data_IF_686730922698
#
_entry.id   IF_686730922698
#
_cell.length_a   1.000
_cell.length_b   1.000
_cell.length_c   1.000
_cell.angle_alpha   90.00
_cell.angle_beta   90.00
_cell.angle_gamma   90.00
#
_symmetry.space_group_name_H-M   'P 1'
#
loop_
_entity.id
_entity.type
_entity.pdbx_description
1 polymer ?
#
# COMPACT_ATOMS: atom_id res chain seq x y z
N UNK A 1 -16.71 16.80 -47.51
CA UNK A 1 -15.66 16.41 -46.64
C UNK A 1 -15.15 17.53 -45.49
N UNK A 2 -15.75 17.66 -44.54
CA UNK A 2 -15.49 17.99 -43.46
C UNK A 2 -13.98 17.71 -42.91
N UNK A 3 -12.66 18.43 -42.92
CA UNK A 3 -11.52 17.48 -42.51
C UNK A 3 -11.36 17.74 -41.15
N UNK A 4 -11.86 16.67 -39.94
CA UNK A 4 -11.87 16.59 -38.41
C UNK A 4 -10.56 16.65 -38.13
N UNK A 5 -9.63 17.80 -38.31
CA UNK A 5 -8.21 17.47 -37.67
C UNK A 5 -8.06 17.25 -36.22
N UNK A 6 -8.26 16.38 -36.05
CA UNK A 6 -7.31 16.24 -34.46
C UNK A 6 -7.04 17.35 -34.04
N UNK A 7 -7.22 17.76 -32.37
CA UNK A 7 -6.73 18.59 -31.91
C UNK A 7 -5.25 18.68 -31.33
N UNK A 8 -4.51 19.72 -31.34
CA UNK A 8 -3.02 19.69 -31.21
C UNK A 8 -2.78 18.78 -29.81
N UNK A 9 -2.16 18.19 -29.34
CA UNK A 9 -1.12 17.93 -27.77
C UNK A 9 -1.24 18.61 -27.35
N UNK A 10 -1.52 19.04 -26.33
CA UNK A 10 -0.93 20.01 -25.14
C UNK A 10 0.28 19.79 -24.87
N UNK A 11 1.40 20.38 -25.11
CA UNK A 11 2.43 20.50 -24.59
C UNK A 11 2.93 20.12 -23.06
N UNK A 12 3.75 19.60 -22.87
CA UNK A 12 4.00 19.23 -21.25
C UNK A 12 4.51 21.00 -21.07
N UNK A 13 3.78 21.11 -19.70
CA UNK A 13 4.20 22.12 -19.14
C UNK A 13 5.70 21.93 -18.02
N UNK A 14 5.89 23.26 -17.09
CA UNK A 14 6.87 23.05 -15.99
C UNK A 14 6.17 21.91 -14.72
N UNK A 15 4.86 22.22 -14.95
CA UNK A 15 4.09 21.27 -13.90
C UNK A 15 4.01 20.04 -14.11
N UNK A 16 3.39 19.64 -15.13
CA UNK A 16 3.33 18.05 -15.58
C UNK A 16 4.90 17.49 -15.47
N UNK A 17 6.27 17.99 -15.93
CA UNK A 17 7.28 17.74 -15.71
C UNK A 17 7.84 17.32 -14.29
N UNK A 18 7.29 18.08 -13.53
CA UNK A 18 7.55 17.56 -11.98
C UNK A 18 6.67 16.91 -11.39
N UNK A 19 5.43 16.85 -11.84
CA UNK A 19 4.65 15.11 -11.34
C UNK A 19 5.38 14.23 -12.07
N UNK A 20 5.41 14.33 -13.30
CA UNK A 20 5.66 13.06 -14.16
C UNK A 20 7.26 12.16 -13.03
N UNK A 21 8.57 13.42 -12.74
CA UNK A 21 9.57 13.37 -11.98
C UNK A 21 9.19 12.56 -10.89
N UNK A 22 7.95 13.11 -10.12
CA UNK A 22 7.68 12.46 -8.84
C UNK A 22 7.22 10.90 -9.02
N UNK A 23 6.59 11.29 -10.08
CA UNK A 23 5.88 9.59 -10.46
C UNK A 23 6.94 8.53 -10.38
N UNK A 24 8.12 9.08 -11.59
CA UNK A 24 9.91 8.00 -11.89
C UNK A 24 9.75 8.08 -9.91
N UNK A 25 10.04 8.99 -9.26
CA UNK A 25 11.09 9.11 -7.47
C UNK A 25 9.53 8.19 -6.96
N UNK A 26 8.21 7.76 -7.16
CA UNK A 26 7.71 7.10 -7.01
C UNK A 26 7.77 5.40 -6.92
N UNK A 27 8.07 5.49 -8.37
CA UNK A 27 8.17 3.95 -8.80
C UNK A 27 9.60 3.41 -8.27
N UNK A 28 10.53 4.26 -8.64
CA UNK A 28 12.19 4.55 -7.74
C UNK A 28 12.13 3.60 -5.98
N UNK A 29 11.10 4.65 -5.56
CA UNK A 29 11.12 4.14 -4.43
C UNK A 29 9.84 2.65 -3.88
N UNK A 30 8.86 2.40 -4.40
CA UNK A 30 8.35 1.35 -4.58
C UNK A 30 7.73 0.05 -5.82
N UNK A 31 9.43 -0.28 -6.23
CA UNK A 31 9.18 -1.85 -6.75
C UNK A 31 7.44 -2.83 -6.79
N UNK A 32 6.64 -2.40 -5.97
CA UNK A 32 5.15 -2.92 -5.91
C UNK A 32 4.16 -2.06 -7.27
N UNK A 33 5.11 -1.03 -6.72
CA UNK A 33 3.92 0.14 -7.89
C UNK A 33 4.31 -0.62 -9.24
N UNK A 34 5.75 -0.43 -9.46
CA UNK A 34 6.25 -0.80 -10.53
C UNK A 34 5.46 -2.15 -11.30
N UNK A 35 5.77 -3.15 -10.38
CA UNK A 35 4.76 -3.95 -11.07
C UNK A 35 3.36 -4.28 -11.07
N UNK A 36 3.16 -3.25 -10.01
CA UNK A 36 1.28 -2.99 -10.38
C UNK A 36 0.89 -2.07 -11.51
N UNK A 37 1.65 -1.47 -12.09
CA UNK A 37 2.06 -0.54 -13.37
C UNK A 37 2.11 -1.33 -14.73
N UNK A 38 2.73 -3.02 -14.29
CA UNK A 38 2.95 -3.50 -15.68
C UNK A 38 4.15 -2.99 -15.82
N UNK A 39 5.49 -2.22 -15.61
CA UNK A 39 6.33 -1.78 -15.86
C UNK A 39 7.79 -2.67 -15.51
N UNK A 40 8.40 -3.39 -16.39
CA UNK A 40 9.65 -3.97 -15.59
C UNK A 40 11.05 -3.69 -15.29
N UNK A 41 11.66 -4.69 -14.75
CA UNK A 41 12.90 -4.73 -14.23
C UNK A 41 13.06 -4.83 -12.74
N UNK A 42 11.86 -4.58 -11.90
CA UNK A 42 11.81 -4.85 -10.34
C UNK A 42 10.68 -5.77 -9.88
N UNK A 43 10.54 -6.79 -11.05
CA UNK A 43 9.90 -7.84 -10.67
C UNK A 43 9.92 -8.57 -9.82
N UNK A 44 10.85 -9.01 -9.04
CA UNK A 44 11.66 -9.49 -7.51
C UNK A 44 11.35 -8.17 -6.54
N UNK A 45 11.48 -6.81 -6.61
CA UNK A 45 11.82 -6.48 -5.28
C UNK A 45 10.42 -5.69 -4.65
N UNK A 46 11.01 -5.31 -3.60
CA UNK A 46 9.43 -4.47 -2.22
C UNK A 46 10.10 -3.11 -2.27
N UNK A 47 9.01 -2.33 -1.85
CA UNK A 47 9.36 -1.01 -0.73
C UNK A 47 10.23 -1.49 0.36
N UNK A 48 10.62 -0.26 0.73
CA UNK A 48 11.42 -0.45 1.87
C UNK A 48 10.65 -0.27 3.21
N UNK A 49 9.47 -0.69 3.82
CA UNK A 49 8.67 -1.05 5.22
C UNK A 49 9.46 -0.56 6.18
N UNK A 50 10.74 -0.46 6.12
CA UNK A 50 11.30 0.26 7.35
C UNK A 50 11.13 1.69 7.79
N UNK A 51 11.26 1.81 8.51
CA UNK A 51 11.13 3.25 9.25
C UNK A 51 11.95 4.03 8.30
N UNK A 52 12.76 3.93 7.24
CA UNK A 52 14.02 4.45 6.96
C UNK A 52 13.02 4.96 4.97
N UNK A 53 12.66 3.70 4.83
CA UNK A 53 12.00 3.73 3.27
C UNK A 53 10.33 4.50 3.30
N UNK A 54 9.79 4.67 4.43
CA UNK A 54 8.50 5.26 4.98
C UNK A 54 8.84 7.15 5.28
N UNK A 55 10.58 7.15 5.40
CA UNK A 55 10.52 8.59 5.76
C UNK A 55 11.09 9.30 4.24
N UNK A 56 11.59 8.06 3.72
CA UNK A 56 12.11 8.57 2.30
C UNK A 56 10.58 8.98 1.23
N UNK A 57 9.45 8.25 1.16
CA UNK A 57 8.28 8.38 0.59
C UNK A 57 8.15 10.26 0.91
N UNK A 58 7.87 10.51 2.81
CA UNK A 58 7.98 12.27 3.00
C UNK A 58 8.64 12.86 2.42
N UNK A 59 10.28 12.48 2.18
CA UNK A 59 11.15 13.44 1.73
C UNK A 59 10.74 13.66 0.54
N UNK A 60 10.43 12.79 -0.44
CA UNK A 60 9.99 13.14 -1.85
C UNK A 60 8.78 13.68 -2.19
N UNK A 61 7.52 13.51 -1.26
CA UNK A 61 6.56 14.63 -1.11
C UNK A 61 7.02 15.88 -0.65
N UNK A 62 8.05 16.22 0.35
CA UNK A 62 8.76 17.08 0.53
C UNK A 62 9.30 18.41 -0.58
N UNK A 63 10.35 17.24 -1.38
CA UNK A 63 11.01 17.81 -2.64
C UNK A 63 10.05 18.20 -3.87
N UNK A 64 8.88 17.09 -3.96
CA UNK A 64 8.38 17.74 -4.92
C UNK A 64 6.96 18.63 -4.54
N UNK A 65 6.46 19.19 -3.34
CA UNK A 65 5.91 20.39 -3.21
C UNK A 65 6.92 21.63 -2.96
N UNK A 66 8.14 21.29 -2.87
CA UNK A 66 9.13 22.63 -3.39
C UNK A 66 9.55 22.77 -4.53
N UNK A 67 9.49 21.87 -5.31
CA UNK A 67 9.77 22.40 -6.93
C UNK A 67 8.41 22.60 -7.54
N UNK A 68 7.31 22.32 -6.93
CA UNK A 68 6.10 23.36 -7.23
C UNK A 68 6.13 24.62 -6.90
N UNK A 69 6.84 25.54 -5.65
CA UNK A 69 7.20 26.71 -5.41
C UNK A 69 7.08 27.52 -6.25
N UNK A 70 6.72 28.72 -5.95
CA UNK A 70 6.17 29.83 -7.50
C UNK A 70 6.28 29.33 -8.47
N UNK A 71 5.72 28.42 -8.77
CA UNK A 71 5.81 27.56 -10.22
C UNK A 71 4.06 28.35 -10.44
N UNK A 72 3.73 29.44 -11.09
CA UNK A 72 2.23 29.86 -12.02
C UNK A 72 1.90 28.57 -12.81
N UNK A 73 0.85 28.46 -12.96
CA UNK A 73 -0.09 27.62 -13.65
C UNK A 73 -0.27 27.97 -15.42
N UNK A 74 0.12 27.67 -16.33
CA UNK A 74 0.31 27.79 -17.73
C UNK A 74 -1.17 27.71 -18.14
N UNK A 75 -1.81 26.86 -17.83
CA UNK A 75 -3.51 26.93 -18.16
C UNK A 75 -3.94 26.23 -16.75
N UNK A 76 -5.40 25.63 -17.44
CA UNK A 76 -6.48 25.28 -16.38
C UNK A 76 -6.27 23.83 -15.72
N UNK A 77 -5.77 23.08 -16.52
CA UNK A 77 -4.73 21.57 -16.30
C UNK A 77 -3.56 21.31 -14.92
N UNK A 78 -2.94 22.67 -15.25
CA UNK A 78 -1.55 23.23 -14.54
C UNK A 78 -2.12 23.67 -13.32
N UNK A 79 -3.34 24.78 -13.03
CA UNK A 79 -3.82 24.61 -12.33
C UNK A 79 -4.19 23.57 -11.39
N UNK A 80 -5.15 22.77 -11.94
CA UNK A 80 -5.74 21.29 -10.95
C UNK A 80 -4.29 20.35 -10.61
N UNK A 81 -3.89 20.48 -11.41
CA UNK A 81 -2.15 19.59 -11.22
C UNK A 81 -2.05 20.38 -9.74
N UNK A 82 -1.73 21.45 -10.04
CA UNK A 82 -1.05 22.37 -8.41
C UNK A 82 -1.99 22.00 -6.82
N UNK A 83 -3.14 22.03 -7.54
CA UNK A 83 -4.42 22.17 -6.20
C UNK A 83 -4.32 21.00 -6.15
N UNK A 84 -4.66 19.58 -6.76
CA UNK A 84 -4.81 18.36 -6.29
C UNK A 84 -3.14 17.96 -5.53
N UNK A 85 -2.39 17.75 -5.98
CA UNK A 85 -0.73 17.80 -5.44
C UNK A 85 -0.48 18.16 -4.32
N UNK A 86 -1.56 19.85 -4.18
CA UNK A 86 -0.89 20.80 -2.81
C UNK A 86 -1.75 19.61 -1.76
N UNK A 87 -2.78 19.20 -1.91
CA UNK A 87 -3.67 18.43 -1.26
C UNK A 87 -2.97 16.84 -0.94
N UNK A 88 -3.08 16.10 -1.52
CA UNK A 88 -2.62 14.76 -1.66
C UNK A 88 -1.06 14.63 -0.83
N UNK A 89 0.29 15.38 -1.30
CA UNK A 89 1.24 15.90 -0.81
C UNK A 89 1.37 16.16 0.28
N UNK A 90 0.60 17.20 0.98
CA UNK A 90 0.41 18.37 1.96
C UNK A 90 -0.31 17.57 3.05
N UNK A 91 -1.41 16.34 2.53
CA UNK A 91 -1.80 15.50 3.82
C UNK A 91 -0.99 14.31 4.14
N UNK A 92 -0.14 13.51 3.07
CA UNK A 92 0.73 12.56 3.37
C UNK A 92 1.68 13.26 4.24
N UNK A 93 2.15 14.48 4.73
CA UNK A 93 3.16 15.15 5.27
C UNK A 93 2.83 15.35 6.65
N UNK A 94 0.62 15.66 6.38
CA UNK A 94 0.10 15.66 8.37
C UNK A 94 0.58 14.21 8.40
N UNK A 95 0.35 13.23 7.67
CA UNK A 95 0.07 11.76 8.41
C UNK A 95 1.52 11.33 8.62
N UNK A 96 2.51 11.50 8.04
CA UNK A 96 3.62 11.48 8.17
C UNK A 96 4.24 11.83 9.69
N UNK A 97 3.77 13.72 9.62
CA UNK A 97 4.25 13.90 11.10
C UNK A 97 3.37 13.62 12.11
N UNK A 98 2.47 12.89 12.09
CA UNK A 98 1.48 12.25 13.08
C UNK A 98 2.55 10.93 13.66
N UNK A 99 2.74 10.63 13.10
CA UNK A 99 3.22 8.93 13.18
C UNK A 99 2.76 7.85 12.95
N UNK A 100 1.61 8.04 12.42
CA UNK A 100 0.50 6.79 12.64
C UNK A 100 0.78 5.82 11.66
N UNK A 101 1.42 6.38 10.39
CA UNK A 101 1.90 5.43 9.01
C UNK A 101 2.41 4.52 9.72
N UNK A 102 3.81 4.44 10.66
CA UNK A 102 4.89 3.08 10.95
C UNK A 102 3.81 2.77 12.18
N UNK A 103 2.67 2.62 12.27
CA UNK A 103 1.68 1.78 13.33
C UNK A 103 0.54 1.38 12.15
N UNK A 104 0.32 1.21 10.88
CA UNK A 104 -0.50 0.93 10.02
C UNK A 104 -0.62 -0.41 9.76
N UNK A 105 -1.68 -1.15 10.74
CA UNK A 105 -2.09 -2.52 10.52
C UNK A 105 -3.64 -2.83 10.74
N UNK A 106 -4.11 -3.20 9.83
CA UNK A 106 -5.76 -3.44 9.38
C UNK A 106 -6.21 -4.72 8.94
N UNK A 107 -7.07 -5.30 8.96
CA UNK A 107 -8.01 -6.20 8.47
C UNK A 107 -7.41 -6.72 6.71
N UNK A 108 -7.55 -5.37 6.12
CA UNK A 108 -7.89 -5.43 4.90
C UNK A 108 -6.53 -4.71 3.96
N UNK A 109 -6.14 -3.74 4.08
CA UNK A 109 -5.48 -2.88 3.23
C UNK A 109 -3.96 -2.79 4.16
N UNK A 110 -3.22 -2.94 4.33
CA UNK A 110 -1.33 -2.49 5.01
C UNK A 110 -1.22 -3.65 4.88
N UNK A 111 0.82 -3.71 4.86
CA UNK A 111 1.58 -4.14 4.62
C UNK A 111 1.53 -5.61 4.61
N UNK A 112 0.92 -6.25 5.61
CA UNK A 112 0.65 -7.91 6.12
C UNK A 112 -0.02 -8.05 5.06
N UNK A 113 -0.91 -7.53 4.46
CA UNK A 113 -1.81 -8.22 3.02
C UNK A 113 -1.16 -7.77 1.52
N UNK A 114 -0.32 -6.84 1.82
CA UNK A 114 0.55 -6.20 0.29
C UNK A 114 1.57 -7.20 0.06
N UNK A 115 2.02 -7.10 1.19
CA UNK A 115 3.36 -8.25 0.87
C UNK A 115 3.21 -9.10 0.45
N UNK A 116 1.65 -9.91 0.72
CA UNK A 116 1.00 -11.36 -0.20
C UNK A 116 0.21 -10.87 -1.28
N UNK A 117 -0.23 -9.80 -1.51
CA UNK A 117 -1.07 -9.72 -2.53
C UNK A 117 -0.87 -9.30 -4.23
N UNK A 118 0.76 -8.99 -4.26
CA UNK A 118 1.20 -8.25 -5.43
C UNK A 118 1.56 -9.75 -6.02
N UNK A 119 1.78 -10.91 -5.52
CA UNK A 119 2.10 -12.76 -5.86
C UNK A 119 0.65 -12.67 -6.91
N UNK A 120 -0.73 -12.26 -6.71
CA UNK A 120 -1.81 -12.59 -7.79
C UNK A 120 -1.91 -11.49 -8.73
N UNK A 121 -0.81 -10.20 -9.23
CA UNK A 121 -0.35 -9.51 -10.27
C UNK A 121 0.72 -10.35 -11.21
N UNK A 122 1.46 -11.44 -10.50
CA UNK A 122 2.47 -12.08 -11.32
C UNK A 122 2.10 -12.81 -12.40
N UNK A 123 2.90 -12.89 -13.39
CA UNK A 123 2.84 -13.94 -14.00
C UNK A 123 2.80 -15.60 -14.08
N UNK A 124 2.80 -15.99 -14.34
CA UNK A 124 2.78 -17.87 -14.94
C UNK A 124 2.72 -18.62 -15.92
N UNK A 125 3.28 -18.20 -17.10
CA UNK A 125 3.08 -18.61 -18.22
C UNK A 125 4.62 -19.20 -19.07
N UNK A 126 5.79 -18.85 -18.22
CA UNK A 126 7.11 -18.55 -18.83
C UNK A 126 8.14 -19.37 -17.27
N UNK A 127 9.40 -19.82 -18.25
CA UNK A 127 10.50 -20.48 -16.37
C UNK A 127 10.93 -18.75 -15.68
N UNK A 128 11.11 -17.68 -16.75
CA UNK A 128 11.61 -16.73 -16.23
C UNK A 128 10.39 -15.21 -15.47
N UNK A 129 8.87 -16.42 -15.64
CA UNK A 129 7.92 -15.57 -14.96
C UNK A 129 7.96 -16.12 -13.09
N UNK A 130 8.36 -17.43 -13.03
CA UNK A 130 8.49 -18.22 -11.63
C UNK A 130 10.16 -18.14 -11.31
N UNK A 131 10.98 -17.52 -11.94
CA UNK A 131 12.08 -17.10 -11.64
C UNK A 131 11.61 -15.95 -10.89
N UNK A 132 11.04 -14.69 -11.05
CA UNK A 132 10.37 -13.68 -10.56
C UNK A 132 9.94 -14.15 -9.24
N UNK A 133 8.78 -15.06 -9.42
CA UNK A 133 7.78 -15.22 -8.53
C UNK A 133 9.20 -16.20 -6.86
N UNK A 134 10.07 -16.73 -7.48
CA UNK A 134 10.86 -17.09 -6.52
C UNK A 134 11.80 -16.08 -6.17
N UNK A 135 12.17 -15.48 -6.71
CA UNK A 135 13.23 -14.07 -6.25
C UNK A 135 12.39 -13.14 -5.46
N UNK A 136 11.02 -12.95 -5.50
CA UNK A 136 9.88 -12.14 -4.74
C UNK A 136 9.94 -12.98 -3.26
N UNK A 137 9.56 -13.95 -3.53
CA UNK A 137 9.20 -15.03 -2.44
C UNK A 137 10.39 -14.94 -1.19
N UNK A 138 12.04 -14.85 -2.30
CA UNK A 138 12.83 -14.32 -1.13
C UNK A 138 13.06 -13.51 -0.42
N UNK A 139 12.37 -12.16 -0.95
CA UNK A 139 12.69 -10.60 -0.28
C UNK A 139 11.84 -10.67 0.58
N UNK A 140 10.33 -11.00 0.40
CA UNK A 140 9.83 -11.49 1.64
C UNK A 140 10.05 -11.48 3.29
N UNK A 141 11.14 -11.99 3.29
CA UNK A 141 11.44 -11.71 4.84
C UNK A 141 12.40 -10.10 5.11
N UNK A 142 12.65 -9.60 4.07
CA UNK A 142 13.41 -8.53 4.42
C UNK A 142 12.07 -7.35 4.62
N UNK A 143 11.25 -7.61 3.20
CA UNK A 143 9.93 -6.48 3.59
C UNK A 143 9.58 -6.61 4.99
N UNK A 144 9.06 -7.90 5.41
CA UNK A 144 8.31 -8.40 6.94
C UNK A 144 9.09 -7.71 7.84
N UNK A 145 10.52 -7.77 8.40
CA UNK A 145 12.00 -7.37 8.75
C UNK A 145 11.64 -5.79 8.95
N UNK A 146 11.75 -5.26 7.41
CA UNK A 146 11.44 -3.72 7.79
C UNK A 146 10.12 -3.08 8.62
N UNK A 147 9.00 -3.62 8.13
CA UNK A 147 7.45 -3.53 8.47
C UNK A 147 7.50 -3.74 9.90
N UNK A 148 8.12 -5.04 10.62
CA UNK A 148 8.69 -5.01 12.26
C UNK A 148 8.86 -4.13 12.79
N UNK A 149 10.02 -3.30 12.32
CA UNK A 149 11.09 -2.29 12.67
C UNK A 149 10.48 -0.70 12.80
N UNK A 150 9.04 -0.80 11.73
CA UNK A 150 8.28 0.11 11.95
C UNK A 150 7.28 -0.27 13.08
N UNK A 151 6.54 -1.02 13.30
CA UNK A 151 5.61 -1.56 14.14
C UNK A 151 6.16 -0.64 15.60
N UNK A 152 7.50 -1.38 15.42
CA UNK A 152 8.32 -1.61 16.59
C UNK A 152 8.29 -0.19 17.54
N UNK A 153 9.12 0.87 16.23
CA UNK A 153 9.02 2.13 16.40
C UNK A 153 8.05 3.04 16.64
N UNK A 154 6.59 2.39 16.08
CA UNK A 154 5.34 3.25 16.41
C UNK A 154 4.86 2.68 18.00
N UNK A 155 5.24 1.38 18.34
CA UNK A 155 4.76 0.67 19.66
C UNK A 155 5.14 1.53 20.80
N UNK A 156 6.67 2.05 20.47
CA UNK A 156 7.56 3.08 21.69
C UNK A 156 7.41 4.22 21.04
N UNK A 157 6.90 4.90 19.87
CA UNK A 157 6.02 5.93 20.54
C UNK A 157 4.64 5.89 20.86
N UNK A 158 3.71 4.83 21.47
CA UNK A 158 3.23 5.24 22.26
C UNK A 158 1.62 4.66 20.71
N UNK A 159 1.92 4.29 19.86
CA UNK A 159 1.25 4.38 18.84
C UNK A 159 0.95 2.86 18.04
N UNK A 160 0.13 1.90 18.63
CA UNK A 160 -0.45 0.47 18.04
C UNK A 160 -1.60 0.48 17.93
N UNK A 161 -1.82 -0.24 16.89
CA UNK A 161 -3.63 -0.56 16.28
C UNK A 161 -4.20 -1.48 17.21
N UNK A 162 -5.58 -1.30 16.93
CA UNK A 162 -6.71 -1.56 18.46
C UNK A 162 -5.99 -3.42 18.20
N UNK A 163 -6.13 -3.86 19.62
CA UNK A 163 -6.16 -5.34 19.59
C UNK A 163 -6.46 -6.30 19.53
N UNK A 164 -7.88 -5.92 18.54
CA UNK A 164 -8.44 -6.38 17.68
C UNK A 164 -8.53 -7.11 16.13
N UNK A 165 -7.63 -5.55 15.57
CA UNK A 165 -6.66 -5.85 13.98
C UNK A 165 -5.24 -6.58 14.57
N UNK A 166 -5.02 -6.58 15.67
CA UNK A 166 -3.65 -7.30 15.60
C UNK A 166 -4.08 -8.64 15.78
N UNK A 167 -5.43 -9.28 16.80
CA UNK A 167 -5.35 -10.56 16.48
C UNK A 167 -6.15 -10.79 15.30
N UNK A 168 -7.01 -10.40 14.17
CA UNK A 168 -6.97 -10.46 12.83
C UNK A 168 -6.12 -10.72 12.02
N UNK A 169 -4.70 -10.15 12.07
CA UNK A 169 -3.68 -10.28 10.72
C UNK A 169 -2.98 -11.15 11.81
N UNK A 170 -2.74 -11.72 12.90
CA UNK A 170 -2.66 -12.63 13.31
C UNK A 170 -2.76 -14.17 12.94
N UNK A 171 -4.53 -14.09 12.81
CA UNK A 171 -5.02 -15.08 11.76
C UNK A 171 -4.70 -15.04 10.56
N UNK A 172 -4.96 -14.13 10.27
CA UNK A 172 -4.57 -13.89 8.59
C UNK A 172 -2.80 -14.48 7.79
N UNK A 173 -2.07 -13.80 9.02
CA UNK A 173 -0.40 -14.29 8.54
C UNK A 173 -0.35 -15.61 9.08
N UNK A 174 -1.19 -16.61 10.26
CA UNK A 174 -0.83 -17.88 10.00
C UNK A 174 -1.62 -18.70 8.81
N UNK A 175 -2.18 -17.75 8.11
CA UNK A 175 -3.63 -18.92 7.28
C UNK A 175 -2.39 -18.68 5.68
N UNK A 176 -1.64 -17.56 5.58
CA UNK A 176 -0.48 -17.50 4.39
C UNK A 176 0.76 -18.15 4.28
N UNK A 177 1.29 -18.91 5.95
CA UNK A 177 2.53 -19.88 6.00
C UNK A 177 1.76 -21.14 6.69
N UNK A 178 0.77 -21.38 6.60
CA UNK A 178 0.34 -22.92 7.08
C UNK A 178 0.82 -24.06 6.24
N UNK A 179 1.19 -25.31 6.31
CA UNK A 179 1.31 -25.98 5.66
C UNK A 179 0.55 -26.15 3.98
N UNK A 180 -0.81 -26.16 4.58
CA UNK A 180 -1.77 -25.86 3.22
C UNK A 180 -1.73 -24.07 2.96
N UNK A 181 -1.10 -23.42 2.89
CA UNK A 181 -1.19 -21.60 3.07
C UNK A 181 -1.07 -21.46 1.39
N UNK A 182 -0.75 -20.37 1.46
CA UNK A 182 -0.73 -19.50 0.05
C UNK A 182 0.60 -20.15 -0.21
N UNK A 183 1.82 -19.56 0.33
CA UNK A 183 3.11 -19.90 -0.09
C UNK A 183 3.16 -21.26 -0.63
N UNK A 184 2.64 -22.25 0.26
CA UNK A 184 2.77 -23.63 0.75
C UNK A 184 1.87 -24.34 -1.00
N UNK A 185 0.74 -23.69 -1.21
CA UNK A 185 -0.43 -24.24 -2.73
C UNK A 185 0.49 -23.14 -3.73
N UNK A 186 1.07 -22.10 -3.54
CA UNK A 186 1.71 -21.40 -5.14
C UNK A 186 2.53 -22.09 -5.34
N UNK A 187 4.03 -23.14 -4.16
CA UNK A 187 4.83 -23.66 -4.97
C UNK A 187 4.54 -25.51 -5.38
N UNK A 188 3.54 -26.10 -4.61
CA UNK A 188 3.01 -26.81 -4.97
C UNK A 188 2.27 -26.91 -6.23
N UNK A 189 1.35 -26.14 -6.48
CA UNK A 189 0.38 -26.17 -7.80
C UNK A 189 1.87 -25.35 -9.18
N UNK A 190 2.81 -24.76 -9.04
CA UNK A 190 3.60 -24.27 -10.18
C UNK A 190 3.86 -25.61 -11.56
N UNK A 191 4.10 -24.62 -12.44
CA UNK A 191 4.10 -25.26 -14.01
C UNK A 191 3.90 -23.64 -14.66
N UNK A 192 4.37 -24.55 -16.12
CA UNK A 192 3.75 -23.66 -17.31
C UNK A 192 2.88 -24.55 -17.96
N UNK A 193 2.49 -23.85 -19.14
CA UNK A 193 1.50 -24.75 -20.46
C UNK A 193 2.14 -25.71 -21.28
N UNK A 194 3.87 -26.02 -20.66
CA UNK A 194 4.68 -26.94 -21.22
C UNK A 194 4.91 -28.47 -19.78
N UNK A 195 4.22 -28.23 -18.93
CA UNK A 195 4.36 -28.88 -17.59
C UNK A 195 4.88 -28.34 -16.23
N UNK A 196 5.29 -28.96 -15.81
CA UNK A 196 6.12 -28.97 -14.22
C UNK A 196 7.19 -28.25 -14.76
N UNK A 197 8.08 -27.56 -13.46
CA UNK A 197 9.26 -26.68 -13.89
C UNK A 197 10.56 -27.52 -14.10
N UNK A 198 11.49 -26.86 -14.38
CA UNK A 198 12.62 -27.87 -14.57
C UNK A 198 12.94 -28.04 -12.39
N UNK A 199 14.25 -28.61 -12.27
CA UNK A 199 13.52 -29.35 -11.15
C UNK A 199 14.54 -28.00 -10.06
N UNK A 200 15.72 -27.69 -10.82
CA UNK A 200 16.84 -26.45 -10.34
C UNK A 200 15.56 -24.78 -10.29
N UNK A 201 14.33 -24.87 -10.74
CA UNK A 201 13.32 -23.68 -10.90
C UNK A 201 12.69 -24.07 -9.35
N UNK A 202 12.30 -25.40 -9.27
CA UNK A 202 11.53 -25.86 -8.39
C UNK A 202 11.72 -25.74 -6.88
N UNK A 203 13.25 -26.26 -7.02
CA UNK A 203 14.41 -25.42 -5.66
C UNK A 203 14.74 -24.35 -5.42
N UNK A 204 14.56 -23.51 -6.66
CA UNK A 204 14.64 -21.90 -6.12
C UNK A 204 12.85 -21.69 -5.53
N UNK A 205 11.97 -21.93 -6.15
CA UNK A 205 11.03 -21.64 -5.77
C UNK A 205 10.36 -21.93 -4.13
N UNK A 206 10.69 -23.79 -3.88
CA UNK A 206 10.27 -24.19 -2.41
C UNK A 206 11.36 -23.67 -1.59
N UNK A 207 12.26 -23.10 -1.98
CA UNK A 207 13.03 -22.68 -0.95
C UNK A 207 12.63 -20.82 -0.40
N UNK A 208 12.02 -20.54 -1.66
CA UNK A 208 11.58 -19.10 -1.65
C UNK A 208 9.99 -19.07 -0.84
N UNK A 209 9.24 -19.83 -1.20
CA UNK A 209 7.74 -19.92 -0.27
C UNK A 209 8.57 -20.68 0.67
N UNK A 210 9.22 -21.13 1.71
CA UNK A 210 9.87 -21.80 2.58
C UNK A 210 10.41 -20.31 3.61
N UNK A 211 11.19 -19.42 2.94
CA UNK A 211 11.29 -18.15 3.35
C UNK A 211 10.19 -17.45 3.76
N UNK A 212 9.13 -17.12 3.14
CA UNK A 212 8.39 -16.38 2.93
C UNK A 212 7.10 -16.62 3.89
N UNK A 213 6.99 -18.12 4.42
CA UNK A 213 6.25 -18.69 5.06
C UNK A 213 6.96 -18.94 6.44
N UNK A 214 8.22 -18.71 6.76
CA UNK A 214 8.88 -18.34 7.99
C UNK A 214 8.91 -17.21 8.57
N UNK A 215 8.87 -15.99 7.64
CA UNK A 215 8.99 -14.93 7.45
C UNK A 215 7.01 -14.44 8.57
N UNK A 216 6.12 -14.86 7.48
CA UNK A 216 4.70 -14.60 8.18
C UNK A 216 4.71 -15.39 9.32
N UNK A 217 5.41 -16.39 9.83
CA UNK A 217 5.64 -16.97 11.24
C UNK A 217 6.13 -16.01 12.45
N UNK A 218 7.16 -15.26 11.31
CA UNK A 218 7.89 -14.37 12.49
C UNK A 218 7.22 -13.55 12.96
N UNK A 219 6.12 -12.88 11.75
CA UNK A 219 5.45 -11.47 12.03
C UNK A 219 4.24 -12.15 12.61
N UNK A 220 3.85 -13.36 12.75
CA UNK A 220 2.55 -14.19 13.61
C UNK A 220 3.05 -13.94 14.88
N UNK A 221 4.25 -14.21 15.45
CA UNK A 221 4.69 -14.17 16.71
C UNK A 221 5.50 -12.99 17.71
N UNK A 222 5.59 -12.01 16.73
CA UNK A 222 6.25 -10.44 16.71
C UNK A 222 4.65 -9.71 16.95
N UNK A 223 3.96 -10.12 16.04
CA UNK A 223 2.47 -9.88 16.76
C UNK A 223 1.88 -9.76 17.85
N UNK A 224 2.04 -11.32 18.29
CA UNK A 224 1.58 -11.78 19.29
C UNK A 224 2.51 -11.57 21.12
N UNK A 225 3.77 -11.51 20.70
CA UNK A 225 4.27 -11.55 21.80
C UNK A 225 5.17 -9.98 22.21
N UNK A 226 5.42 -8.89 20.95
CA UNK A 226 5.76 -7.82 21.02
C UNK A 226 4.70 -6.33 21.08
N UNK A 227 3.80 -6.82 20.54
CA UNK A 227 2.46 -5.57 19.59
C UNK A 227 1.30 -5.91 20.66
N UNK A 228 0.44 -7.34 20.40
CA UNK A 228 -0.85 -7.51 21.31
C UNK A 228 -0.41 -7.11 22.85
N UNK A 229 0.51 -7.09 23.69
CA UNK A 229 0.40 -6.84 25.22
C UNK A 229 0.44 -5.25 25.15
N UNK A 230 0.42 -4.70 23.94
CA UNK A 230 0.54 -3.14 23.86
C UNK A 230 -0.46 -2.36 23.61
N UNK A 231 -1.34 -3.32 22.60
CA UNK A 231 -2.70 -2.54 21.82
C UNK A 231 -3.31 -2.64 22.46
N UNK A 232 -4.26 -1.64 22.52
CA UNK A 232 -5.39 -0.79 22.77
C UNK A 232 -6.83 -2.26 22.72
N UNK A 233 -7.63 -2.35 23.50
CA UNK A 233 -8.70 -2.65 23.38
C UNK A 233 -10.14 -1.57 23.39
N UNK A 234 -9.53 -0.57 23.01
CA UNK A 234 -10.58 0.42 22.12
C UNK A 234 -10.72 0.88 20.88
N UNK A 235 -11.33 0.54 20.07
CA UNK A 235 -11.02 0.51 18.92
C UNK A 235 -11.45 1.56 18.04
N UNK A 236 -11.49 2.82 19.22
CA UNK A 236 -12.04 4.08 18.19
C UNK A 236 -10.40 4.90 18.09
N UNK A 237 -10.26 5.07 16.85
CA UNK A 237 -8.62 5.84 16.61
C UNK A 237 -8.61 7.51 17.21
N UNK A 238 -10.06 8.22 17.86
CA UNK A 238 -9.93 9.76 17.96
C UNK A 238 -10.23 10.67 16.64
N UNK A 239 -10.54 11.75 17.26
CA UNK A 239 -10.70 12.85 16.63
C UNK A 239 -9.66 13.06 15.25
N UNK A 240 -8.58 13.39 15.72
CA UNK A 240 -7.49 13.79 15.23
C UNK A 240 -6.65 12.30 14.11
N UNK A 241 -6.79 11.28 14.11
CA UNK A 241 -6.83 10.56 13.62
C UNK A 241 -7.87 10.27 12.29
N UNK A 242 -9.07 10.46 12.72
CA UNK A 242 -10.08 10.19 12.03
C UNK A 242 -10.59 11.53 10.79
N UNK A 243 -9.76 12.53 11.13
CA UNK A 243 -9.93 13.37 10.15
C UNK A 243 -9.11 13.70 9.28
N UNK A 244 -7.70 13.49 9.50
CA UNK A 244 -6.64 12.66 8.19
C UNK A 244 -7.16 11.60 7.32
N UNK A 245 -7.19 10.63 7.92
CA UNK A 245 -7.87 9.44 7.42
C UNK A 245 -9.11 9.87 6.25
N UNK A 246 -10.01 10.50 6.74
CA UNK A 246 -11.17 10.81 6.10
C UNK A 246 -10.79 11.77 5.03
N UNK A 247 -9.99 12.71 5.20
CA UNK A 247 -9.09 13.59 4.39
C UNK A 247 -8.92 12.80 3.30
N UNK A 248 -8.00 11.47 3.65
CA UNK A 248 -7.06 10.52 2.50
C UNK A 248 -7.93 9.71 1.73
N UNK A 249 -9.19 9.30 2.17
CA UNK A 249 -10.87 9.02 1.36
C UNK A 249 -11.32 9.85 0.63
N UNK A 250 -11.77 11.26 0.84
CA UNK A 250 -12.80 11.91 0.45
C UNK A 250 -11.94 12.84 -0.24
N UNK A 251 -10.46 13.14 -0.37
CA UNK A 251 -10.48 14.50 -0.57
C UNK A 251 -10.52 15.70 -0.30
N UNK A 252 -11.63 16.03 1.00
CA UNK A 252 -11.84 17.16 1.73
C UNK A 252 -12.08 16.74 3.37
N UNK A 253 -11.49 18.32 3.56
CA UNK A 253 -11.86 18.53 5.26
C UNK A 253 -13.46 18.53 6.05
N UNK A 254 -14.08 17.48 5.80
CA UNK A 254 -15.53 17.56 5.70
C UNK A 254 -15.72 17.76 7.54
N UNK A 255 -16.79 18.83 7.74
CA UNK A 255 -17.14 18.67 9.16
C UNK A 255 -17.74 17.65 9.97
N UNK A 256 -17.07 16.68 11.00
CA UNK A 256 -17.61 15.55 11.17
C UNK A 256 -18.84 15.12 11.76
N UNK A 257 -19.03 16.69 12.35
CA UNK A 257 -20.66 16.11 13.31
C UNK A 257 -22.00 16.42 12.81
N UNK A 258 -21.51 17.31 11.77
CA UNK A 258 -22.15 17.46 10.68
C UNK A 258 -22.81 16.69 9.30
N UNK A 259 -21.67 15.66 9.36
CA UNK A 259 -21.45 14.61 8.28
C UNK A 259 -22.50 13.60 8.62
N UNK A 260 -22.22 13.40 10.14
CA UNK A 260 -22.78 12.46 10.99
C UNK A 260 -24.03 12.77 11.05
N UNK A 261 -24.60 13.91 11.40
CA UNK A 261 -25.89 14.29 11.57
C UNK A 261 -26.56 14.21 10.28
N UNK A 262 -26.07 14.50 9.23
CA UNK A 262 -26.78 14.25 7.81
C UNK A 262 -26.78 12.95 7.39
N UNK A 263 -25.81 11.97 7.93
CA UNK A 263 -26.11 11.05 7.38
C UNK A 263 -26.86 10.25 8.32
N UNK A 264 -27.50 10.58 9.37
CA UNK A 264 -28.92 10.06 10.30
C UNK A 264 -30.10 10.38 9.42
N UNK A 265 -29.81 11.39 9.21
CA UNK A 265 -31.03 11.90 8.48
C UNK A 265 -31.39 11.51 6.85
N UNK A 266 -30.36 10.90 6.31
CA UNK A 266 -29.93 10.09 4.84
C UNK A 266 -30.47 9.11 5.59
N UNK A 267 -29.89 8.18 5.74
CA UNK A 267 -30.50 6.71 6.53
C UNK A 267 -32.29 6.72 7.19
N UNK A 268 -32.73 7.42 7.80
CA UNK A 268 -34.32 7.83 8.24
C UNK A 268 -35.15 7.76 6.49
N UNK A 269 -34.09 8.68 5.57
CA UNK A 269 -34.88 8.87 4.31
C UNK A 269 -35.09 7.64 3.66
N UNK A 270 -33.83 7.27 3.06
CA UNK A 270 -33.75 5.91 2.74
C UNK A 270 -34.34 4.69 3.08
N UNK A 271 -34.42 4.89 4.62
CA UNK A 271 -35.81 3.68 4.55
C UNK A 271 -36.77 4.19 4.68
N UNK A 272 -37.34 5.59 4.95
CA UNK A 272 -38.98 5.93 4.19
C UNK A 272 -39.17 5.71 2.82
N UNK A 273 -37.97 5.60 1.89
CA UNK A 273 -38.44 5.34 1.01
C UNK A 273 -38.40 3.67 0.09
N UNK A 274 -37.55 3.10 1.11
CA UNK A 274 -37.78 1.20 1.12
C UNK A 274 -38.71 1.17 1.43
N UNK A 275 -39.73 1.82 2.57
CA UNK A 275 -40.96 1.43 3.20
C UNK A 275 -42.33 1.58 1.52
N UNK A 276 -42.28 1.94 0.72
CA UNK A 276 -43.13 2.44 -0.27
C UNK A 276 -42.94 1.84 -1.38
N UNK A 277 -42.13 0.96 -1.07
CA UNK A 277 -41.76 0.28 -2.68
C UNK A 277 -42.36 -1.71 -2.42
#
# INVERSE_FOLDING_TARGET
MTIHTAPASRPQTRIDAVADAYTDTLIELNPTLATTLGLPGHETEYQDFSPAGIAGFAEAARNALAALEGLEPEDDVDAVTLDAMRERLGLQLLIHASGWEYAELNNIASPAQDIRAIFDLMPTATEQDWEHIAGRARNVPAALDGYMASLRMARDAGKVAAARQVRIVIEQVAKYAAPDGFFAKLAAGAGTAGGPLPAALQDKLDAGADAARAAYTGLAEFLRTELLPAAPEIDAVGWARYALASRSCLGAEVDLEETYAWGVQELDRLIAEQEQV
#
